data_IF_510321617970
#
_entry.id   IF_510321617970
#
_cell.length_a   1.000
_cell.length_b   1.000
_cell.length_c   1.000
_cell.angle_alpha   90.00
_cell.angle_beta   90.00
_cell.angle_gamma   90.00
#
_symmetry.space_group_name_H-M   'P 1'
#
loop_
_entity.id
_entity.type
_entity.pdbx_description
1 polymer ?
#
# COMPACT_ATOMS: atom_id res chain seq x y z
N UNK A 1 11.65 6.82 22.75
CA UNK A 1 10.74 6.25 21.56
C UNK A 1 11.41 4.79 21.18
N UNK A 2 10.28 4.18 21.26
CA UNK A 2 10.20 2.71 20.63
C UNK A 2 10.64 2.76 19.53
N UNK A 3 11.99 2.44 19.16
CA UNK A 3 12.71 1.92 17.44
C UNK A 3 11.19 1.27 16.90
N UNK A 4 10.72 1.93 15.35
CA UNK A 4 9.77 0.63 14.59
C UNK A 4 10.45 -0.76 14.94
N UNK A 5 9.58 -1.58 15.42
CA UNK A 5 9.97 -2.89 15.55
C UNK A 5 9.62 -3.86 14.24
N UNK A 6 10.17 -3.47 12.85
CA UNK A 6 10.11 -3.85 11.35
C UNK A 6 9.94 -5.03 11.67
N UNK A 7 10.75 -6.27 12.29
CA UNK A 7 10.74 -7.42 12.23
C UNK A 7 9.77 -7.81 12.67
N UNK A 8 9.23 -7.61 13.80
CA UNK A 8 7.83 -8.21 14.47
C UNK A 8 6.73 -7.67 13.54
N UNK A 9 6.34 -6.42 12.91
CA UNK A 9 5.70 -6.25 12.46
C UNK A 9 5.39 -7.24 10.81
N UNK A 10 6.51 -7.46 10.30
CA UNK A 10 6.99 -8.41 9.19
C UNK A 10 5.91 -9.43 9.88
N UNK A 11 6.64 -10.23 10.84
CA UNK A 11 6.19 -11.39 11.15
C UNK A 11 4.85 -11.49 11.91
N UNK A 12 4.03 -10.56 12.50
CA UNK A 12 2.63 -10.32 12.76
C UNK A 12 1.84 -10.20 11.36
N UNK A 13 2.35 -9.52 10.23
CA UNK A 13 1.94 -9.28 8.97
C UNK A 13 1.33 -10.96 8.20
N UNK A 14 2.89 -11.64 8.11
CA UNK A 14 3.04 -12.81 7.45
C UNK A 14 1.59 -13.52 8.04
N UNK A 15 1.72 -14.11 9.60
CA UNK A 15 0.96 -14.55 10.57
C UNK A 15 -0.60 -14.31 10.44
N UNK A 16 -1.06 -13.26 10.19
CA UNK A 16 -2.15 -12.31 9.76
C UNK A 16 -2.73 -12.60 8.17
N UNK A 17 -1.63 -13.02 6.91
CA UNK A 17 -1.84 -13.36 5.82
C UNK A 17 -2.24 -14.96 5.67
N UNK A 18 -1.05 -15.51 6.31
CA UNK A 18 -1.59 -17.01 6.48
C UNK A 18 -2.87 -17.78 7.22
N UNK A 19 -3.13 -16.87 8.34
CA UNK A 19 -4.68 -17.08 8.62
C UNK A 19 -5.65 -17.01 8.14
N UNK A 20 -5.52 -16.36 6.93
CA UNK A 20 -6.48 -15.69 5.74
C UNK A 20 -6.53 -16.07 4.91
N UNK A 21 -5.40 -16.62 4.30
CA UNK A 21 -5.40 -16.62 2.64
C UNK A 21 -4.77 -17.95 2.62
N UNK A 22 -4.88 -19.01 3.67
CA UNK A 22 -4.73 -20.46 3.92
C UNK A 22 -5.84 -21.06 3.71
N UNK A 23 -6.18 -21.56 3.33
CA UNK A 23 -8.08 -22.04 3.32
C UNK A 23 -8.03 -23.57 4.79
N UNK A 24 -8.51 -23.52 5.73
CA UNK A 24 -8.50 -24.37 7.01
C UNK A 24 -8.75 -25.91 6.73
N UNK A 25 -9.63 -25.39 5.72
CA UNK A 25 -10.67 -26.53 5.39
C UNK A 25 -10.63 -27.59 4.23
N UNK A 26 -9.60 -26.60 3.55
CA UNK A 26 -8.73 -27.55 2.47
C UNK A 26 -7.89 -28.75 3.04
N UNK A 27 -7.57 -29.53 2.08
CA UNK A 27 -6.69 -30.43 1.74
C UNK A 27 -4.86 -30.30 2.49
N UNK A 28 -4.49 -30.89 3.48
CA UNK A 28 -2.73 -30.97 3.95
C UNK A 28 -2.21 -30.36 2.33
N UNK A 29 -2.37 -30.73 1.02
CA UNK A 29 -2.35 -30.67 -0.11
C UNK A 29 -2.02 -29.36 -0.64
N UNK A 30 -3.43 -29.09 -0.35
CA UNK A 30 -3.54 -27.60 -0.79
C UNK A 30 -3.49 -26.38 0.16
N UNK A 31 -3.45 -26.40 1.22
CA UNK A 31 -2.75 -25.64 2.41
C UNK A 31 -0.84 -25.47 2.21
N UNK A 32 -0.30 -26.66 1.92
CA UNK A 32 1.36 -26.97 1.75
C UNK A 32 1.07 -25.87 0.58
N UNK A 33 0.82 -26.02 -0.81
CA UNK A 33 1.21 -24.93 -2.23
C UNK A 33 0.24 -23.66 -1.86
N UNK A 34 -1.08 -23.57 -1.03
CA UNK A 34 -1.34 -21.67 0.01
C UNK A 34 -0.34 -21.23 0.18
N UNK A 35 0.52 -22.13 1.21
CA UNK A 35 1.55 -21.43 2.14
C UNK A 35 2.72 -21.44 1.23
N UNK A 36 3.07 -21.77 -0.17
CA UNK A 36 4.52 -21.85 -0.64
C UNK A 36 4.20 -20.60 -1.62
N UNK A 37 2.52 -20.92 -1.96
CA UNK A 37 2.35 -18.87 -2.72
C UNK A 37 2.47 -18.16 -1.81
N UNK A 38 1.63 -17.79 -0.44
CA UNK A 38 2.31 -16.33 0.13
C UNK A 38 3.79 -16.38 0.55
N UNK A 39 4.75 -17.49 0.71
CA UNK A 39 5.54 -17.04 0.36
C UNK A 39 6.37 -16.51 -0.69
N UNK A 40 6.22 -16.99 -1.69
CA UNK A 40 6.59 -16.22 -3.04
C UNK A 40 5.88 -14.83 -3.24
N UNK A 41 4.93 -14.46 -3.12
CA UNK A 41 3.93 -13.50 -2.79
C UNK A 41 4.59 -12.27 -2.04
N UNK A 42 4.77 -12.99 -0.92
CA UNK A 42 6.32 -11.82 0.17
C UNK A 42 7.60 -11.90 -0.50
N UNK A 43 8.26 -12.75 -0.86
CA UNK A 43 9.36 -12.64 -1.86
C UNK A 43 9.10 -11.76 -3.07
N UNK A 44 7.81 -11.88 -3.68
CA UNK A 44 7.52 -11.06 -4.88
C UNK A 44 6.74 -9.43 -4.20
N UNK A 45 5.94 -9.37 -3.86
CA UNK A 45 5.31 -7.99 -3.85
C UNK A 45 5.52 -7.55 -2.00
N UNK A 46 6.61 -7.78 -1.48
CA UNK A 46 7.17 -7.80 -0.07
C UNK A 46 6.38 -7.83 1.07
N UNK A 47 6.74 -7.22 2.34
CA UNK A 47 5.75 -7.51 3.57
C UNK A 47 4.28 -7.52 3.51
N UNK A 48 3.22 -8.06 4.02
CA UNK A 48 2.10 -7.86 4.36
C UNK A 48 1.76 -6.40 5.23
N UNK A 49 1.00 -5.52 5.08
CA UNK A 49 0.68 -4.08 5.03
C UNK A 49 -0.68 -4.15 5.81
N UNK A 50 -1.18 -3.26 6.24
CA UNK A 50 -2.93 -2.63 6.65
C UNK A 50 -3.23 -1.66 5.74
N UNK A 51 -2.32 -0.54 5.50
CA UNK A 51 -3.17 0.08 4.74
C UNK A 51 -1.81 0.80 3.75
N UNK A 52 -1.91 1.59 2.76
CA UNK A 52 -0.91 2.36 1.81
C UNK A 52 -0.47 3.94 2.43
N UNK A 53 0.43 4.23 2.09
CA UNK A 53 0.49 5.50 2.08
C UNK A 53 -0.53 6.26 1.19
N UNK A 54 -1.19 7.36 1.46
CA UNK A 54 -1.71 8.55 0.65
C UNK A 54 -1.45 8.18 -1.12
N UNK A 55 -0.34 8.76 -1.00
CA UNK A 55 0.48 8.78 -2.58
C UNK A 55 0.94 7.50 -2.96
N UNK A 56 0.98 6.56 -2.26
CA UNK A 56 1.21 5.30 -3.19
C UNK A 56 0.40 4.51 -4.52
N UNK A 57 1.02 4.04 -5.53
CA UNK A 57 0.13 3.98 -6.68
C UNK A 57 -0.91 3.06 -7.05
N UNK A 58 -1.04 2.04 -5.85
CA UNK A 58 -1.75 1.38 -5.49
C UNK A 58 -3.53 2.37 -4.88
N UNK A 59 -3.60 3.32 -4.40
CA UNK A 59 -4.25 3.97 -3.83
C UNK A 59 -4.27 5.91 -4.37
N UNK A 60 -3.53 6.18 -4.72
CA UNK A 60 -3.28 7.70 -5.32
C UNK A 60 -4.06 7.78 -6.00
N UNK A 61 -4.65 7.62 -6.86
CA UNK A 61 -6.23 7.94 -7.63
C UNK A 61 -7.46 8.07 -6.86
N UNK A 62 -7.69 8.14 -5.49
CA UNK A 62 -8.48 8.92 -5.11
C UNK A 62 -8.71 10.13 -5.00
N UNK A 63 -10.06 10.52 -5.01
CA UNK A 63 -10.45 12.06 -4.58
C UNK A 63 -9.29 12.50 -3.50
N UNK A 64 -8.91 13.60 -3.61
CA UNK A 64 -7.81 14.37 -2.72
C UNK A 64 -8.26 15.11 -1.47
N UNK A 65 -9.92 15.36 -1.99
CA UNK A 65 -10.38 15.95 -0.31
C UNK A 65 -10.82 14.24 0.50
N UNK A 66 -11.00 13.23 0.21
CA UNK A 66 -11.31 11.90 0.74
C UNK A 66 -10.32 11.07 0.78
N UNK A 67 -9.22 11.07 1.33
CA UNK A 67 -7.81 10.87 1.08
C UNK A 67 -7.93 9.21 1.35
N UNK A 68 -8.46 7.85 0.77
CA UNK A 68 -8.59 6.18 1.01
C UNK A 68 -6.90 5.69 1.35
N UNK A 69 -6.68 5.23 2.04
CA UNK A 69 -5.39 4.35 2.07
C UNK A 69 -5.17 2.92 1.90
N UNK A 70 -6.51 2.39 1.37
CA UNK A 70 -6.83 0.79 1.02
C UNK A 70 -7.23 0.75 -0.38
N UNK A 71 -7.02 -0.49 -1.32
CA UNK A 71 -7.72 -0.25 -2.58
C UNK A 71 -9.42 -0.54 -2.80
N UNK A 72 -9.79 0.41 -3.47
CA UNK A 72 -11.25 0.15 -3.31
C UNK A 72 -11.62 0.81 -4.53
N UNK A 73 -13.24 1.04 -4.60
CA UNK A 73 -13.93 1.35 -6.15
C UNK A 73 -13.01 3.09 -5.80
N UNK A 74 -13.30 3.74 -5.00
CA UNK A 74 -13.12 4.75 -4.60
C UNK A 74 -11.22 4.87 -5.36
N UNK A 75 -10.55 4.20 -5.75
CA UNK A 75 -9.44 4.10 -6.44
C UNK A 75 -9.22 3.74 -8.05
N UNK A 76 -10.61 3.00 -8.30
CA UNK A 76 -11.01 2.24 -9.30
C UNK A 76 -10.61 1.04 -9.76
N UNK A 77 -10.60 0.52 -8.40
CA UNK A 77 -10.67 -1.20 -8.78
C UNK A 77 -12.04 -1.40 -8.59
N UNK A 78 -12.41 -2.72 -9.34
CA UNK A 78 -13.59 -3.44 -9.23
C UNK A 78 -13.49 -4.92 -8.54
N UNK A 79 -15.13 -5.45 -8.43
CA UNK A 79 -15.00 -7.03 -8.32
C UNK A 79 -13.78 -7.06 -6.93
N UNK A 80 -13.52 -6.24 -6.17
CA UNK A 80 -12.89 -6.78 -5.12
C UNK A 80 -12.99 -7.38 -4.15
N UNK A 81 -12.78 -8.40 -3.52
CA UNK A 81 -13.55 -9.44 -2.48
C UNK A 81 -11.79 -9.47 -1.80
N UNK A 82 -12.20 -10.54 -0.54
CA UNK A 82 -11.45 -11.18 0.55
C UNK A 82 -9.90 -10.61 0.27
N UNK A 83 -9.31 -9.48 0.30
CA UNK A 83 -7.89 -8.27 -0.04
C UNK A 83 -7.35 -8.34 1.00
N UNK A 84 -5.89 -9.17 0.81
CA UNK A 84 -4.64 -8.92 1.54
C UNK A 84 -3.64 -8.05 1.06
N UNK A 85 -3.38 -7.16 1.65
CA UNK A 85 -2.02 -6.13 0.95
C UNK A 85 -0.79 -6.39 1.66
N UNK A 86 -0.15 -6.33 0.87
CA UNK A 86 0.99 -5.98 0.24
C UNK A 86 1.97 -5.00 0.01
N UNK A 87 3.40 -4.43 0.44
CA UNK A 87 3.74 -2.98 0.12
C UNK A 87 3.79 -2.64 -1.55
N UNK A 88 3.89 -3.72 -2.03
CA UNK A 88 4.01 -3.33 -3.44
C UNK A 88 2.86 -3.65 -4.46
N UNK A 89 2.13 -4.64 -3.53
CA UNK A 89 0.68 -5.40 -4.42
C UNK A 89 -0.30 -5.47 -3.64
N UNK A 90 -0.91 -6.27 -4.00
CA UNK A 90 -2.26 -6.94 -2.94
C UNK A 90 -2.88 -8.57 -3.70
N UNK A 91 -3.43 -8.89 -3.20
CA UNK A 91 -4.16 -10.14 -3.27
C UNK A 91 -5.63 -10.18 -3.24
N UNK A 92 -6.38 -10.71 -4.27
CA UNK A 92 -8.04 -10.32 -4.00
C UNK A 92 -8.39 -12.12 -4.00
N UNK A 93 -9.62 -12.29 -3.70
CA UNK A 93 -9.78 -13.86 -4.12
C UNK A 93 -11.16 -13.70 -4.14
N UNK A 94 -11.62 -12.67 -5.37
CA UNK A 94 -13.36 -12.87 -5.67
C UNK A 94 -13.85 -14.21 -5.74
N UNK A 95 -15.26 -14.77 -5.62
CA UNK A 95 -15.59 -15.65 -5.70
C UNK A 95 -16.67 -15.86 -7.21
N UNK A 96 -16.62 -14.54 -8.01
CA UNK A 96 -16.78 -14.43 -9.36
C UNK A 96 -16.02 -13.17 -9.94
N UNK A 97 -15.91 -13.40 -11.17
CA UNK A 97 -15.44 -12.27 -12.19
C UNK A 97 -13.68 -11.58 -11.97
N UNK A 98 -12.82 -12.41 -11.29
CA UNK A 98 -11.76 -12.47 -11.46
C UNK A 98 -11.17 -10.84 -12.86
N UNK A 99 -12.15 -11.19 -14.12
CA UNK A 99 -11.71 -10.26 -15.10
C UNK A 99 -12.47 -9.27 -14.78
N UNK A 100 -13.35 -8.97 -14.12
CA UNK A 100 -13.87 -7.34 -13.55
C UNK A 100 -12.51 -6.52 -12.67
N UNK A 101 -11.68 -7.52 -12.17
CA UNK A 101 -10.58 -7.19 -11.38
C UNK A 101 -9.16 -6.67 -11.94
N UNK A 102 -9.70 -7.51 -13.04
CA UNK A 102 -8.09 -7.35 -14.14
C UNK A 102 -8.14 -5.85 -14.82
N UNK A 103 -9.69 -6.10 -15.46
CA UNK A 103 -10.44 -4.81 -16.61
C UNK A 103 -9.57 -3.66 -15.92
N UNK A 104 -10.74 -3.47 -14.31
CA UNK A 104 -10.42 -2.44 -13.61
C UNK A 104 -8.94 -2.04 -13.47
N UNK A 105 -8.00 -3.19 -13.15
CA UNK A 105 -6.83 -2.25 -13.37
C UNK A 105 -6.14 -1.98 -14.45
N UNK A 106 -6.49 -2.73 -15.56
CA UNK A 106 -5.73 -1.88 -16.64
C UNK A 106 -6.22 -0.74 -16.83
N UNK A 107 -7.61 -0.24 -16.41
CA UNK A 107 -8.29 0.94 -16.60
C UNK A 107 -7.57 2.25 -15.77
N UNK A 108 -7.10 1.92 -14.45
CA UNK A 108 -6.17 2.96 -13.38
C UNK A 108 -4.65 3.22 -14.05
N UNK A 109 -5.21 4.80 -14.30
CA UNK A 109 -3.93 5.65 -14.30
C UNK A 109 -3.38 6.29 -13.42
N UNK A 110 -2.36 5.64 -13.24
CA UNK A 110 -1.57 5.95 -12.15
C UNK A 110 -0.20 7.18 -12.51
N UNK A 111 0.24 7.39 -11.29
CA UNK A 111 0.93 8.60 -11.30
C UNK A 111 2.52 8.21 -11.97
N UNK A 112 3.15 8.99 -12.08
CA UNK A 112 4.44 8.95 -12.51
C UNK A 112 5.47 8.06 -11.78
N UNK A 113 6.37 7.15 -12.21
CA UNK A 113 7.13 6.11 -11.59
C UNK A 113 6.74 5.09 -10.72
N UNK A 114 5.44 4.55 -11.69
CA UNK A 114 4.92 2.63 -11.72
C UNK A 114 4.23 2.62 -12.11
N UNK A 115 3.74 1.49 -13.05
CA UNK A 115 2.83 0.94 -13.72
C UNK A 115 1.85 -0.03 -12.58
N UNK A 116 0.12 -0.81 -12.79
CA UNK A 116 -0.12 -1.15 -12.45
C UNK A 116 -0.48 -2.67 -13.08
N UNK A 117 -0.27 -3.60 -13.07
CA UNK A 117 -0.58 -5.11 -13.34
C UNK A 117 -1.33 -6.14 -12.56
N UNK A 118 -2.22 -7.04 -13.25
CA UNK A 118 -3.59 -8.09 -12.65
C UNK A 118 -3.18 -8.96 -13.33
N UNK A 119 -2.76 -10.47 -12.86
CA UNK A 119 -3.30 -11.93 -12.97
C UNK A 119 -4.05 -12.49 -12.54
N UNK A 120 -4.74 -13.50 -12.83
CA UNK A 120 -5.00 -14.74 -12.33
C UNK A 120 -3.86 -15.56 -11.82
N UNK A 121 -3.72 -15.77 -10.59
CA UNK A 121 -3.11 -16.93 -9.93
C UNK A 121 -3.77 -18.32 -9.78
N UNK A 122 -3.04 -19.41 -10.53
CA UNK A 122 -3.73 -20.44 -10.14
C UNK A 122 -3.51 -21.82 -8.44
N UNK A 123 -4.03 -20.76 -7.55
CA UNK A 123 -3.37 -21.24 -6.26
C UNK A 123 -5.61 -21.05 -5.50
N UNK A 124 -5.33 -22.26 -4.38
CA UNK A 124 -6.04 -22.53 -3.21
C UNK A 124 -6.20 -21.37 -2.13
N UNK A 125 -6.34 -20.02 -2.39
CA UNK A 125 -5.73 -19.17 -1.80
C UNK A 125 -7.60 -18.82 -1.07
N UNK A 126 -7.75 -18.80 -0.14
CA UNK A 126 -8.66 -18.15 1.25
C UNK A 126 -9.85 -19.17 0.67
N UNK A 127 -10.45 -19.79 -0.17
CA UNK A 127 -11.51 -20.93 0.06
C UNK A 127 -11.78 -21.22 -1.64
N UNK A 128 -11.98 -22.63 -1.83
CA UNK A 128 -12.67 -23.30 -2.66
C UNK A 128 -13.53 -22.03 -3.12
N UNK A 129 -13.62 -22.22 -4.38
CA UNK A 129 -14.38 -21.66 -5.51
C UNK A 129 -14.02 -20.23 -5.85
N UNK A 130 -12.89 -19.52 -5.19
CA UNK A 130 -12.69 -18.52 -5.41
C UNK A 130 -11.49 -18.21 -6.64
N UNK A 131 -11.41 -17.02 -7.14
CA UNK A 131 -10.48 -16.72 -8.39
C UNK A 131 -9.66 -15.59 -7.82
N UNK A 132 -8.19 -16.16 -7.32
CA UNK A 132 -7.23 -15.36 -6.37
C UNK A 132 -6.93 -14.36 -8.04
N UNK A 133 -6.89 -13.43 -7.71
CA UNK A 133 -5.89 -12.47 -8.66
C UNK A 133 -4.69 -11.70 -7.67
N UNK A 134 -3.63 -11.53 -8.48
CA UNK A 134 -2.55 -10.73 -7.71
C UNK A 134 -2.85 -9.51 -9.03
N UNK A 135 -2.78 -8.19 -7.52
CA UNK A 135 -2.32 -6.59 -8.45
C UNK A 135 -0.92 -6.38 -7.97
N UNK A 136 -0.24 -5.99 -8.76
CA UNK A 136 0.85 -5.69 -8.75
C UNK A 136 1.52 -3.78 -8.73
N UNK A 137 2.08 -3.46 -8.39
CA UNK A 137 2.81 -1.86 -8.59
C UNK A 137 4.21 -2.69 -8.60
N UNK A 138 4.22 -2.46 -9.93
CA UNK A 138 5.91 -2.31 -10.68
C UNK A 138 6.64 -0.77 -10.86
N UNK A 139 7.63 -0.74 -10.06
CA UNK A 139 8.15 0.52 -9.97
C UNK A 139 9.32 0.83 -11.38
N UNK A 140 9.18 2.41 -11.82
CA UNK A 140 9.89 2.24 -13.02
C UNK A 140 11.67 2.25 -12.16
N UNK A 141 11.91 2.91 -11.05
CA UNK A 141 12.61 2.68 -10.39
C UNK A 141 13.00 1.77 -9.14
N UNK A 142 14.19 1.18 -9.39
CA UNK A 142 14.62 -0.07 -8.47
C UNK A 142 14.39 0.64 -7.30
N UNK A 143 13.86 -0.16 -6.19
CA UNK A 143 13.54 -0.15 -4.74
C UNK A 143 14.54 -0.29 -4.03
N UNK A 144 15.40 0.39 -2.87
CA UNK A 144 16.38 0.34 -2.12
C UNK A 144 16.22 -1.13 -1.49
N UNK A 145 17.28 -1.38 -0.68
CA UNK A 145 17.18 -2.21 0.21
C UNK A 145 16.67 -2.79 1.08
N UNK A 146 15.60 -3.81 1.21
CA UNK A 146 14.60 -4.24 1.61
C UNK A 146 13.22 -3.94 1.07
N UNK A 147 13.63 -3.77 0.07
CA UNK A 147 12.07 -3.41 -0.62
C UNK A 147 11.61 -1.88 -0.52
N UNK A 148 12.45 -1.00 -0.05
CA UNK A 148 12.14 0.69 0.22
C UNK A 148 11.86 0.87 -0.93
N UNK A 149 11.01 2.40 -0.97
CA UNK A 149 10.62 3.02 -2.10
C UNK A 149 11.84 4.46 -1.67
N UNK A 150 12.52 4.37 -3.05
CA UNK A 150 13.81 5.48 -2.94
C UNK A 150 13.01 6.66 -2.67
N UNK A 151 13.95 7.59 -1.78
CA UNK A 151 13.92 8.93 -1.58
C UNK A 151 13.11 10.08 -2.24
N UNK A 152 13.68 9.64 -3.70
CA UNK A 152 13.27 10.88 -4.63
C UNK A 152 11.81 10.63 -5.14
N UNK A 153 11.33 9.22 -5.08
CA UNK A 153 10.50 8.90 -5.91
C UNK A 153 9.21 8.78 -4.39
N UNK A 154 9.30 8.14 -3.56
CA UNK A 154 8.32 8.78 -2.07
C UNK A 154 8.32 10.24 -1.76
N UNK A 155 9.15 11.14 -1.77
CA UNK A 155 8.93 12.60 -1.39
C UNK A 155 8.26 13.17 -3.04
N UNK A 156 8.49 12.76 -4.34
CA UNK A 156 7.69 13.37 -5.41
C UNK A 156 6.62 13.11 -5.40
N UNK A 157 6.33 11.80 -5.22
CA UNK A 157 4.86 11.63 -4.96
C UNK A 157 3.62 11.86 -4.05
N UNK A 158 4.21 11.76 -2.51
CA UNK A 158 4.34 12.32 -1.43
C UNK A 158 3.61 14.15 -1.86
N UNK A 159 4.91 15.00 -2.46
CA UNK A 159 4.51 15.89 -2.95
C UNK A 159 3.11 16.82 -4.14
N UNK A 160 3.38 15.40 -4.88
CA UNK A 160 2.63 15.62 -5.84
C UNK A 160 0.84 15.01 -5.27
N UNK A 161 0.76 14.36 -4.36
CA UNK A 161 -0.58 14.34 -3.79
C UNK A 161 -0.83 15.57 -2.76
N UNK A 162 -0.76 16.02 -1.49
CA UNK A 162 -0.52 16.77 -0.57
C UNK A 162 -0.51 18.60 -0.92
N UNK A 163 0.59 18.44 -2.08
CA UNK A 163 0.55 20.46 -2.57
C UNK A 163 -1.16 20.95 -2.88
N UNK A 164 -1.78 19.71 -3.61
CA UNK A 164 -2.59 20.27 -4.49
C UNK A 164 -3.95 20.87 -3.33
N UNK A 165 -3.99 20.44 -2.32
CA UNK A 165 -4.71 20.75 -0.88
C UNK A 165 -4.67 22.13 -0.53
N UNK A 166 -3.89 22.95 -1.29
CA UNK A 166 -3.54 23.92 -0.66
C UNK A 166 -5.03 25.19 -1.76
N UNK A 167 -5.16 24.53 -2.75
CA UNK A 167 -6.46 25.37 -3.03
C UNK A 167 -7.66 25.16 -2.25
N UNK A 168 -7.90 24.55 -1.35
CA UNK A 168 -9.13 24.56 -0.62
C UNK A 168 -8.80 23.98 0.89
N UNK A 169 -7.99 23.65 1.25
CA UNK A 169 -7.96 23.59 2.89
C UNK A 169 -7.69 25.16 3.47
N UNK A 170 -7.86 25.30 4.55
CA UNK A 170 -7.71 26.52 5.45
C UNK A 170 -6.87 25.76 6.66
N UNK A 171 -6.12 24.69 7.07
CA UNK A 171 -5.80 24.65 7.98
C UNK A 171 -4.90 23.39 7.11
N UNK A 172 -2.93 24.05 7.95
CA UNK A 172 -2.20 22.44 7.64
C UNK A 172 -1.97 22.16 8.79
N UNK A 173 -2.14 20.15 8.23
CA UNK A 173 -2.19 19.26 9.20
C UNK A 173 -0.51 19.21 9.94
N UNK A 174 -0.29 18.94 11.08
CA UNK A 174 0.92 18.73 11.37
C UNK A 174 1.59 17.00 10.96
N UNK A 175 3.49 16.84 11.22
CA UNK A 175 3.42 15.77 10.94
C UNK A 175 2.88 14.63 11.92
N UNK A 176 2.39 14.64 12.89
CA UNK A 176 2.12 13.67 13.72
C UNK A 176 0.69 13.57 13.33
N UNK A 177 -0.37 14.22 13.12
CA UNK A 177 -1.70 14.05 12.44
C UNK A 177 -1.43 13.30 11.11
N UNK A 178 -0.45 13.43 9.58
CA UNK A 178 -0.67 13.07 8.55
C UNK A 178 0.34 12.52 8.09
N UNK A 179 1.44 11.75 9.38
CA UNK A 179 2.58 10.61 9.03
C UNK A 179 2.05 9.08 8.65
N UNK A 180 0.63 8.87 9.25
CA UNK A 180 -0.12 7.82 9.24
C UNK A 180 -0.18 7.55 7.77
N UNK A 181 -0.23 8.86 6.81
CA UNK A 181 -1.19 8.61 5.21
C UNK A 181 0.36 8.59 4.68
N UNK A 182 1.68 9.39 5.33
CA UNK A 182 2.74 9.20 4.65
C UNK A 182 3.55 8.04 4.46
N UNK A 183 3.61 7.18 5.89
CA UNK A 183 4.21 6.37 5.98
C UNK A 183 3.59 4.66 6.18
N UNK A 184 2.25 4.88 5.25
CA UNK A 184 1.13 3.81 5.73
C UNK A 184 1.66 3.04 6.81
N UNK A 185 0.70 1.90 7.00
CA UNK A 185 0.44 1.02 8.28
C UNK A 185 1.08 -0.58 7.51
N UNK A 186 2.08 -0.87 8.52
CA UNK A 186 2.46 -0.80 10.13
C UNK A 186 3.81 0.58 9.68
N UNK A 187 3.90 1.73 10.96
CA UNK A 187 4.94 2.40 10.90
C UNK A 187 5.18 2.58 12.21
N UNK A 188 6.62 3.10 12.45
CA UNK A 188 7.25 3.76 13.45
C UNK A 188 6.98 5.05 13.64
N UNK A 189 7.59 6.36 14.17
CA UNK A 189 7.67 8.11 14.39
C UNK A 189 8.10 7.94 12.77
N UNK A 190 9.56 7.51 12.84
CA UNK A 190 10.59 7.82 11.37
C UNK A 190 10.96 6.46 10.40
N UNK A 191 9.99 5.72 9.84
CA UNK A 191 10.38 4.44 9.57
C UNK A 191 8.82 4.02 9.04
N UNK A 192 8.91 3.47 7.80
CA UNK A 192 7.73 1.80 8.02
C UNK A 192 8.49 1.34 6.75
N UNK A 193 7.42 -0.06 6.50
CA UNK A 193 7.75 -1.25 5.65
C UNK A 193 7.74 -0.53 4.22
N UNK A 194 7.21 0.82 3.98
CA UNK A 194 7.60 1.47 2.64
C UNK A 194 8.68 2.25 2.43
N UNK A 195 9.23 2.80 3.45
CA UNK A 195 10.11 4.02 3.33
C UNK A 195 11.46 3.60 4.58
N UNK A 196 12.84 4.26 4.17
CA UNK A 196 13.44 4.08 5.02
C UNK A 196 13.52 5.21 5.97
N UNK A 197 14.07 5.15 6.79
CA UNK A 197 14.49 6.36 8.42
C UNK A 197 14.82 7.40 7.84
N UNK A 198 15.90 7.70 6.94
CA UNK A 198 16.49 8.78 5.88
C UNK A 198 15.35 9.52 4.92
N UNK A 199 14.59 8.66 4.54
CA UNK A 199 13.53 8.98 3.66
C UNK A 199 12.41 9.70 4.52
N UNK A 200 11.98 8.79 5.42
CA UNK A 200 10.98 9.55 6.31
C UNK A 200 11.17 10.64 6.91
N UNK A 201 12.30 11.37 7.41
CA UNK A 201 12.81 12.21 7.93
C UNK A 201 12.88 13.06 6.65
N UNK A 202 13.17 13.46 5.68
CA UNK A 202 13.25 14.07 4.65
C UNK A 202 11.87 14.71 4.27
N UNK A 203 11.21 13.47 4.18
CA UNK A 203 9.18 14.20 3.77
C UNK A 203 8.74 14.66 5.42
N UNK A 204 9.33 14.57 6.35
CA UNK A 204 9.08 15.07 7.31
C UNK A 204 9.40 16.48 7.68
N UNK A 205 10.78 17.12 7.13
CA UNK A 205 11.19 17.99 6.96
C UNK A 205 11.05 18.92 6.05
N UNK A 206 10.53 18.37 4.80
CA UNK A 206 9.51 18.88 3.68
C UNK A 206 8.19 19.10 3.97
N UNK A 207 7.86 18.44 4.27
CA UNK A 207 6.22 18.87 5.25
C UNK A 207 6.01 19.97 6.06
N UNK A 208 6.91 19.64 7.06
CA UNK A 208 7.14 21.10 8.39
C UNK A 208 7.57 22.40 7.13
N UNK A 209 8.48 22.39 6.49
CA UNK A 209 8.99 23.52 5.92
C UNK A 209 7.49 24.12 5.30
N UNK A 210 6.36 23.33 4.52
CA UNK A 210 5.26 23.91 3.75
C UNK A 210 4.69 23.92 4.68
N UNK A 211 3.47 23.56 5.48
CA UNK A 211 2.92 24.20 6.93
C UNK A 211 3.68 25.25 7.06
N UNK A 212 4.68 25.59 7.79
CA UNK A 212 5.36 26.82 7.82
C UNK A 212 5.33 27.98 7.29
N UNK A 213 5.43 27.85 5.56
CA UNK A 213 4.65 28.82 4.75
C UNK A 213 3.62 29.65 5.13
N UNK A 214 2.70 28.67 5.54
CA UNK A 214 1.40 29.06 5.69
C UNK A 214 0.62 29.11 4.34
N UNK A 215 0.92 28.53 3.47
CA UNK A 215 0.23 27.85 1.86
C UNK A 215 -0.99 27.40 2.74
N UNK A 216 -1.57 26.52 3.27
CA UNK A 216 -2.56 25.72 4.09
C UNK A 216 -3.16 26.55 4.86
N UNK A 217 -3.15 28.07 5.30
CA UNK A 217 -3.42 28.60 6.29
C UNK A 217 -2.77 28.23 8.03
N UNK A 218 -3.41 28.21 8.84
CA UNK A 218 -2.78 28.19 10.56
C UNK A 218 -2.45 26.61 10.58
N UNK A 219 -1.52 26.42 11.39
CA UNK A 219 -0.82 24.66 11.49
C UNK A 219 -2.09 24.54 12.65
N UNK A 220 -2.78 22.67 12.62
CA UNK A 220 -3.18 22.72 13.69
C UNK A 220 -2.28 22.02 14.63
N UNK A 221 -2.28 22.57 15.78
CA UNK A 221 -1.67 21.48 16.34
C UNK A 221 -2.79 20.58 17.69
#
# INVERSE_FOLDING_TARGET
>A
MAAFREHEAIERGFEKARRYLVPRESTPAERKKALEVLHDLIDELGPVVDWYPSWHPLVGQHDPRSPVRTPSEQCGYKGLDHTVHFAHGFVTCPYHDAEQVISSVASINVPHGASLSAERIDAPLYNSGTQPVIVRCDWETPLELGKLVPKRVAVGLMLDQEIKNWHWTSLGESWETMRGYFLGEPHGARSSLFVSQDTAMAMKRIWLAIIESGVFGPVRH
#
